data_IF_889786864744
#
_entry.id   IF_889786864744
#
_cell.length_a   1.000
_cell.length_b   1.000
_cell.length_c   1.000
_cell.angle_alpha   90.00
_cell.angle_beta   90.00
_cell.angle_gamma   90.00
#
_symmetry.space_group_name_H-M   'P 1'
#
loop_
_entity.id
_entity.type
_entity.pdbx_description
1 polymer ?
#
# COMPACT_ATOMS: atom_id res chain seq x y z
N UNK A 1 -17.73 -5.47 5.21
CA UNK A 1 -16.87 -6.07 3.96
C UNK A 1 -15.36 -5.92 4.37
N UNK A 2 -13.95 -7.00 3.73
CA UNK A 2 -12.85 -6.25 3.98
C UNK A 2 -12.40 -5.63 3.24
N UNK A 3 -11.11 -4.83 3.71
CA UNK A 3 -10.93 -3.79 2.21
C UNK A 3 -9.58 -4.55 1.99
N UNK A 4 -9.34 -4.13 0.30
CA UNK A 4 -8.87 -4.76 -0.76
C UNK A 4 -7.14 -3.86 -0.34
N UNK A 5 -6.20 -5.05 -0.40
CA UNK A 5 -5.12 -4.01 -0.62
C UNK A 5 -4.92 -4.85 -1.99
N UNK A 6 -3.81 -3.70 -2.63
CA UNK A 6 -3.17 -3.52 -3.94
C UNK A 6 -1.67 -3.31 -3.80
N UNK A 7 -0.86 -4.19 -3.97
CA UNK A 7 0.91 -3.45 -3.99
C UNK A 7 1.39 -3.29 -5.60
N UNK A 8 1.48 -2.21 -5.52
CA UNK A 8 1.80 -1.50 -7.01
C UNK A 8 3.30 -2.04 -7.36
N UNK A 9 3.49 -2.41 -8.51
CA UNK A 9 4.90 -2.98 -8.88
C UNK A 9 5.58 -1.45 -9.50
N UNK A 10 6.49 -1.70 -10.60
CA UNK A 10 7.02 -0.64 -11.27
C UNK A 10 5.99 -0.01 -12.31
N UNK A 11 6.19 0.95 -11.68
CA UNK A 11 5.41 2.15 -13.18
C UNK A 11 3.97 2.37 -12.39
N UNK A 12 3.25 1.73 -11.68
CA UNK A 12 1.84 1.61 -10.63
C UNK A 12 2.49 2.47 -8.88
N UNK A 13 2.12 4.11 -9.69
CA UNK A 13 2.62 4.87 -8.25
C UNK A 13 1.06 5.50 -7.61
N UNK A 14 0.11 5.35 -8.10
CA UNK A 14 -1.31 5.67 -8.30
C UNK A 14 -2.17 4.98 -8.93
N UNK A 15 -3.32 4.86 -8.61
CA UNK A 15 -4.31 4.07 -9.56
C UNK A 15 -5.53 4.92 -9.61
N UNK A 16 -5.91 5.26 -10.84
CA UNK A 16 -6.70 6.46 -11.21
C UNK A 16 -8.47 6.26 -10.91
N UNK A 17 -9.04 7.00 -10.65
CA UNK A 17 -10.49 6.23 -10.14
C UNK A 17 -10.71 6.10 -8.75
N UNK A 18 -9.74 6.05 -8.11
CA UNK A 18 -9.76 6.17 -6.57
C UNK A 18 -9.96 7.84 -5.81
N UNK A 19 -11.23 7.82 -4.79
CA UNK A 19 -11.66 8.94 -4.43
C UNK A 19 -11.59 8.43 -3.06
N UNK A 20 -11.69 9.77 -2.29
CA UNK A 20 -11.00 10.17 -0.74
C UNK A 20 -10.01 9.81 -0.38
N UNK A 21 -9.08 9.94 -1.23
CA UNK A 21 -7.96 9.86 -1.15
C UNK A 21 -6.91 10.18 0.25
N UNK A 22 -6.60 9.28 0.91
CA UNK A 22 -5.78 9.90 2.36
C UNK A 22 -4.37 8.51 2.73
N UNK A 23 -3.28 9.79 2.03
CA UNK A 23 -1.75 9.22 2.73
C UNK A 23 -1.80 8.97 4.35
N UNK A 24 -1.19 7.69 4.61
CA UNK A 24 -1.53 6.87 5.95
C UNK A 24 0.23 6.33 6.05
N UNK A 25 0.92 7.09 6.82
CA UNK A 25 1.99 6.90 7.37
C UNK A 25 2.17 5.37 8.62
N UNK A 26 2.63 4.74 8.25
CA UNK A 26 2.36 3.24 9.58
C UNK A 26 3.68 2.84 10.25
N UNK A 27 3.59 3.14 11.04
CA UNK A 27 5.01 2.49 12.25
C UNK A 27 4.44 0.89 12.28
N UNK A 28 5.78 -0.14 11.75
CA UNK A 28 5.49 -1.44 11.90
C UNK A 28 6.86 -1.53 12.70
N UNK A 29 6.47 -2.75 13.44
CA UNK A 29 7.81 -3.62 14.32
C UNK A 29 9.09 -4.51 13.38
N UNK A 30 8.75 -4.16 11.80
CA UNK A 30 9.49 -4.65 11.26
C UNK A 30 10.50 -3.12 10.55
N UNK A 31 10.15 -2.22 10.75
CA UNK A 31 10.93 -1.13 10.34
C UNK A 31 9.63 -0.16 9.05
N UNK A 32 10.42 0.47 8.18
CA UNK A 32 9.79 1.22 7.48
C UNK A 32 9.09 0.28 6.45
N UNK A 33 7.81 0.60 5.88
CA UNK A 33 7.19 0.27 5.18
C UNK A 33 7.87 0.68 3.55
N UNK A 34 8.09 0.48 2.44
CA UNK A 34 8.26 1.33 1.21
C UNK A 34 8.06 2.19 0.99
N UNK A 35 6.82 3.07 1.33
CA UNK A 35 5.98 4.14 1.21
C UNK A 35 5.20 4.12 2.59
N UNK A 36 4.52 5.32 2.73
CA UNK A 36 3.12 5.64 3.07
C UNK A 36 1.82 5.04 2.08
N UNK A 37 1.32 4.64 3.05
CA UNK A 37 -0.04 3.51 2.45
C UNK A 37 -1.26 4.40 1.87
N UNK A 38 -1.25 4.86 0.58
CA UNK A 38 -2.95 4.94 0.11
C UNK A 38 -3.94 4.89 -0.01
N UNK A 39 -4.80 5.51 0.89
CA UNK A 39 -6.21 4.33 1.47
C UNK A 39 -7.61 5.54 0.07
N UNK A 40 -8.73 4.62 -0.04
CA UNK A 40 -9.77 5.51 -0.32
C UNK A 40 -10.99 4.80 -1.06
N UNK A 41 -11.90 4.57 -1.93
CA UNK A 41 -12.41 3.95 -2.46
C UNK A 41 -12.38 3.79 -4.28
N UNK A 42 -12.39 2.33 -4.45
CA UNK A 42 -12.71 2.48 -5.91
C UNK A 42 -13.80 1.91 -6.12
N UNK A 43 -14.47 1.95 -7.32
CA UNK A 43 -15.89 1.45 -7.85
C UNK A 43 -16.67 1.21 -6.35
N UNK A 44 -16.65 2.08 -5.11
CA UNK A 44 -17.12 1.92 -4.43
C UNK A 44 -16.84 1.19 -3.06
N UNK A 45 -15.94 0.14 -3.33
CA UNK A 45 -15.23 -0.52 -2.33
C UNK A 45 -13.87 0.13 -1.88
N UNK A 46 -13.88 0.28 -0.05
CA UNK A 46 -12.57 0.40 0.28
C UNK A 46 -11.24 -0.13 -0.04
N UNK A 47 -10.43 0.39 -0.46
CA UNK A 47 -8.98 0.05 -0.92
C UNK A 47 -7.70 0.45 -0.08
N UNK A 48 -6.48 0.14 0.13
CA UNK A 48 -5.30 0.39 0.34
C UNK A 48 -4.38 0.09 -0.43
N UNK A 49 -3.68 0.85 -1.18
CA UNK A 49 -2.56 1.19 -2.14
C UNK A 49 -1.00 1.03 -1.67
N UNK A 50 -0.18 0.24 -1.79
CA UNK A 50 0.89 0.51 -1.38
C UNK A 50 2.03 0.39 -2.82
N UNK A 51 2.88 1.38 -3.42
CA UNK A 51 4.01 1.35 -4.58
C UNK A 51 5.32 0.57 -3.63
N UNK A 52 5.11 -0.56 -4.01
CA UNK A 52 6.10 -1.78 -3.83
C UNK A 52 7.58 -1.26 -3.56
N UNK A 53 7.87 -0.35 -4.48
CA UNK A 53 8.98 0.35 -4.92
C UNK A 53 8.93 1.71 -4.41
N UNK A 54 8.05 2.05 -3.51
CA UNK A 54 8.14 3.50 -3.43
C UNK A 54 7.73 4.42 -4.36
N UNK A 55 7.36 6.11 -4.34
CA UNK A 55 7.13 6.84 -5.30
C UNK A 55 8.01 6.78 -5.34
N UNK A 56 8.62 7.15 -7.11
CA UNK A 56 9.97 7.24 -7.70
C UNK A 56 10.94 5.96 -8.19
N UNK A 57 10.24 5.04 -7.30
CA UNK A 57 10.91 3.46 -7.65
C UNK A 57 12.40 3.63 -6.60
N UNK A 58 12.40 4.08 -5.75
CA UNK A 58 13.66 4.14 -4.70
C UNK A 58 14.04 3.40 -4.09
N UNK A 59 13.12 1.93 -4.29
CA UNK A 59 13.88 0.57 -3.22
C UNK A 59 14.11 -0.45 -4.22
N UNK A 60 15.00 -0.82 -4.62
CA UNK A 60 15.61 -2.10 -5.15
C UNK A 60 14.41 -3.42 -4.64
N UNK A 61 14.57 -4.42 -5.83
CA UNK A 61 14.24 -5.60 -5.19
C UNK A 61 14.51 -5.88 -3.76
N UNK A 62 15.99 -6.15 -3.68
CA UNK A 62 16.55 -6.55 -2.75
C UNK A 62 16.14 -6.22 -1.35
N UNK A 63 16.01 -5.05 -1.12
CA UNK A 63 15.51 -4.00 -0.60
C UNK A 63 13.94 -3.76 -0.20
N UNK A 64 13.35 -4.21 -0.30
CA UNK A 64 11.78 -4.09 0.18
C UNK A 64 11.57 -4.72 1.23
N UNK A 65 11.11 -3.79 2.12
CA UNK A 65 10.62 -4.41 3.49
C UNK A 65 9.18 -4.98 3.31
N UNK A 66 9.35 -6.31 2.90
CA UNK A 66 8.07 -7.03 2.94
C UNK A 66 7.37 -7.08 4.05
N UNK A 67 8.03 -7.59 5.04
CA UNK A 67 7.41 -7.77 6.10
C UNK A 67 6.82 -6.63 6.60
N UNK A 68 7.25 -5.20 6.71
CA UNK A 68 6.41 -3.98 6.78
C UNK A 68 5.33 -3.85 5.97
N UNK A 69 5.43 -4.30 4.60
CA UNK A 69 4.49 -3.92 3.62
C UNK A 69 3.29 -4.80 4.27
N UNK A 70 3.34 -6.23 4.18
CA UNK A 70 2.60 -6.78 4.84
C UNK A 70 1.77 -6.69 6.09
N UNK A 71 2.55 -6.38 7.05
CA UNK A 71 2.37 -5.98 8.43
C UNK A 71 1.42 -4.83 8.26
N UNK A 72 1.68 -3.95 7.66
CA UNK A 72 0.61 -2.40 7.75
C UNK A 72 -0.36 -2.66 6.80
N UNK A 73 -0.43 -3.25 5.98
CA UNK A 73 -1.36 -3.84 5.31
C UNK A 73 -2.76 -4.71 5.90
N UNK A 74 -2.04 -5.80 7.05
CA UNK A 74 -2.74 -6.20 8.20
C UNK A 74 -3.51 -4.72 9.41
N UNK A 75 -2.54 -4.32 9.23
CA UNK A 75 -2.97 -3.45 10.46
C UNK A 75 -3.84 -2.24 9.32
N UNK A 76 -3.78 -1.73 8.42
CA UNK A 76 -4.99 -1.42 8.02
C UNK A 76 -6.38 -1.87 8.01
N UNK A 77 -7.00 -3.15 8.10
CA UNK A 77 -7.77 -3.97 8.42
C UNK A 77 -7.82 -4.73 7.06
N UNK A 78 -6.95 -4.35 5.78
CA UNK A 78 -7.13 -5.78 4.74
C UNK A 78 -7.10 -7.12 4.59
N UNK A 79 -8.04 -7.23 4.39
CA UNK A 79 -8.38 -8.74 4.35
C UNK A 79 -7.57 -9.74 2.83
N UNK A 80 -7.44 -9.04 1.69
CA UNK A 80 -7.18 -9.72 0.45
C UNK A 80 -6.05 -8.57 -0.34
N UNK A 81 -4.74 -9.26 -0.56
CA UNK A 81 -3.89 -8.32 -1.41
C UNK A 81 -3.85 -8.96 -2.96
N UNK A 82 -3.97 -7.94 -3.50
CA UNK A 82 -3.59 -8.13 -4.91
C UNK A 82 -2.36 -7.35 -5.39
#
# INVERSE_FOLDING_TARGET
>A
MSKVGIIGGSGLYRIEGIKDVKSVSISTPFGKPSDDFITGRLEGKEVVFLPRHGVGHRVSPSEINYRANIYGMKKLGVGRII
#
